data_IF_612215008213
#
_entry.id   IF_612215008213
#
_cell.length_a   1.000
_cell.length_b   1.000
_cell.length_c   1.000
_cell.angle_alpha   90.00
_cell.angle_beta   90.00
_cell.angle_gamma   90.00
#
_symmetry.space_group_name_H-M   'P 1'
#
loop_
_entity.id
_entity.type
_entity.pdbx_description
1 polymer ?
#
# COMPACT_ATOMS: atom_id res chain seq x y z
N UNK A 1 49.53 25.50 30.94
CA UNK A 1 48.01 25.95 31.64
C UNK A 1 48.07 25.21 33.09
N UNK A 2 47.35 25.90 34.06
CA UNK A 2 47.06 25.11 35.31
C UNK A 2 45.38 25.00 35.34
N UNK A 3 44.61 23.63 35.52
CA UNK A 3 43.70 23.62 35.78
C UNK A 3 43.24 23.97 37.14
N UNK A 4 42.32 25.14 37.52
CA UNK A 4 41.87 24.95 38.87
C UNK A 4 40.85 23.70 39.42
N UNK A 5 40.88 23.01 40.06
CA UNK A 5 40.12 22.28 40.85
C UNK A 5 38.86 22.57 40.75
N UNK A 6 37.82 21.74 40.33
CA UNK A 6 36.33 21.95 40.31
C UNK A 6 36.04 21.63 41.82
N UNK A 7 35.27 22.93 41.96
CA UNK A 7 34.71 22.87 43.65
C UNK A 7 33.87 21.91 43.77
N UNK A 8 33.40 21.24 44.89
CA UNK A 8 32.11 20.08 45.08
C UNK A 8 31.38 21.59 44.86
N UNK A 9 30.46 21.75 45.03
CA UNK A 9 29.22 22.57 44.12
C UNK A 9 29.33 22.27 42.56
N UNK A 10 30.01 23.28 42.06
CA UNK A 10 30.23 22.81 40.60
C UNK A 10 29.80 21.17 40.33
N UNK A 11 30.60 20.55 40.74
CA UNK A 11 29.84 18.71 40.44
C UNK A 11 28.38 18.64 40.82
N UNK A 12 28.09 19.53 42.26
CA UNK A 12 26.50 18.97 41.72
C UNK A 12 26.14 19.77 40.56
N UNK A 13 26.04 20.65 40.46
CA UNK A 13 25.48 21.68 39.22
C UNK A 13 25.46 20.72 38.39
N UNK A 14 26.94 20.65 37.87
CA UNK A 14 27.11 19.53 36.10
C UNK A 14 26.02 18.20 36.76
N UNK A 15 26.25 17.60 37.66
CA UNK A 15 25.24 16.42 38.29
C UNK A 15 23.92 17.02 37.76
N UNK A 16 23.48 17.68 38.39
CA UNK A 16 21.78 18.32 38.08
C UNK A 16 21.50 18.68 37.12
N UNK A 17 22.31 19.16 36.17
CA UNK A 17 22.45 19.89 34.80
C UNK A 17 22.43 18.73 34.17
N UNK A 18 22.96 17.18 34.08
CA UNK A 18 23.75 16.26 33.11
C UNK A 18 21.69 15.63 33.92
N UNK A 19 21.28 15.14 35.20
CA UNK A 19 20.13 14.27 35.16
C UNK A 19 19.15 15.09 34.87
N UNK A 20 18.95 16.15 34.57
CA UNK A 20 17.85 16.68 33.96
C UNK A 20 17.82 16.78 32.16
N UNK A 21 18.84 16.98 32.12
CA UNK A 21 19.09 16.21 30.35
C UNK A 21 18.45 14.63 30.03
N UNK A 22 18.98 13.68 30.63
CA UNK A 22 18.98 12.70 30.75
C UNK A 22 17.08 12.34 30.98
N UNK A 23 16.85 13.25 32.06
CA UNK A 23 15.09 13.18 32.13
C UNK A 23 14.35 13.62 31.00
N UNK A 24 14.88 14.73 30.12
CA UNK A 24 14.15 15.24 29.21
C UNK A 24 14.15 14.44 28.04
N UNK A 25 15.58 13.65 27.95
CA UNK A 25 15.71 12.61 26.88
C UNK A 25 14.71 11.47 26.94
N UNK A 26 14.58 10.76 28.12
CA UNK A 26 13.67 9.70 28.22
C UNK A 26 12.53 9.59 27.81
N UNK A 27 11.30 10.45 26.71
CA UNK A 27 10.23 10.61 26.41
C UNK A 27 10.76 10.36 24.95
N UNK A 28 12.00 11.17 24.44
CA UNK A 28 12.24 10.63 23.20
C UNK A 28 13.16 9.05 22.47
N UNK A 29 12.45 8.58 24.03
CA UNK A 29 13.51 6.58 23.64
C UNK A 29 11.49 6.26 23.31
N UNK A 30 10.58 6.77 24.23
CA UNK A 30 9.32 6.40 23.83
C UNK A 30 8.72 6.22 22.46
N UNK A 31 8.56 5.04 21.91
CA UNK A 31 7.84 4.20 20.52
C UNK A 31 6.39 3.87 21.24
N UNK A 32 5.31 4.94 20.25
CA UNK A 32 4.07 4.14 20.85
C UNK A 32 3.29 3.16 19.77
N UNK A 33 2.53 2.30 20.01
CA UNK A 33 2.18 1.49 19.21
C UNK A 33 1.26 1.69 18.81
N UNK A 34 0.52 1.61 17.74
CA UNK A 34 -1.25 1.80 17.63
C UNK A 34 -1.97 1.18 16.41
N UNK A 35 -3.07 0.96 16.72
CA UNK A 35 -3.75 0.15 15.82
C UNK A 35 -5.23 1.24 15.39
N UNK A 36 -5.94 1.30 14.05
CA UNK A 36 -6.60 2.55 13.67
C UNK A 36 -7.46 1.69 12.79
N UNK A 37 -8.79 2.68 12.13
CA UNK A 37 -8.98 2.34 11.06
C UNK A 37 -8.34 3.14 10.16
N UNK A 38 -8.92 2.77 8.85
CA UNK A 38 -8.68 3.97 7.18
C UNK A 38 -9.90 3.41 6.33
N UNK A 39 -10.71 4.43 5.10
CA UNK A 39 -10.73 3.91 4.22
C UNK A 39 -9.65 3.86 3.43
N UNK A 40 -9.60 2.63 2.75
CA UNK A 40 -9.06 2.33 1.73
C UNK A 40 -9.63 2.28 0.09
N UNK A 41 -8.92 3.06 -0.46
CA UNK A 41 -9.35 2.85 -1.84
C UNK A 41 -8.36 2.47 -2.51
N UNK A 42 -9.06 1.10 -3.58
CA UNK A 42 -8.06 0.02 -4.14
C UNK A 42 -8.30 0.79 -5.66
N UNK A 43 -7.18 0.86 -6.67
CA UNK A 43 -7.36 1.31 -7.74
C UNK A 43 -6.71 0.84 -8.86
N UNK A 44 -7.28 0.04 -9.89
CA UNK A 44 -6.39 -0.52 -10.63
C UNK A 44 -6.62 0.01 -11.66
N UNK A 45 -5.34 -0.22 -12.71
CA UNK A 45 -5.19 0.63 -13.58
C UNK A 45 -4.65 -0.50 -14.85
N UNK A 46 -4.96 -0.53 -15.53
CA UNK A 46 -5.04 -1.63 -16.26
C UNK A 46 -4.54 -0.84 -18.26
N UNK A 47 -3.40 -1.23 -18.61
CA UNK A 47 -2.85 -0.74 -19.75
C UNK A 47 -2.41 -1.88 -20.49
N UNK A 48 -2.11 -1.58 -21.91
CA UNK A 48 -1.57 -2.55 -22.90
C UNK A 48 0.12 -2.85 -22.69
N UNK A 49 0.60 -3.64 -22.55
CA UNK A 49 1.33 -3.91 -22.52
C UNK A 49 2.86 -2.91 -23.99
N UNK A 50 2.23 -3.51 -24.72
CA UNK A 50 2.79 -2.89 -26.11
C UNK A 50 3.07 -1.34 -26.20
N UNK A 51 2.58 -0.33 -25.48
CA UNK A 51 2.00 1.25 -25.64
C UNK A 51 1.53 2.19 -24.68
N UNK A 52 1.59 1.07 -23.27
CA UNK A 52 1.15 1.83 -22.07
C UNK A 52 -0.86 2.40 -22.65
N UNK A 53 -1.31 2.39 -23.69
CA UNK A 53 -3.03 2.76 -23.55
C UNK A 53 -3.77 1.96 -22.69
N UNK A 54 -5.11 3.05 -22.40
CA UNK A 54 -5.41 2.30 -21.44
C UNK A 54 -6.50 1.11 -21.91
N UNK A 55 -6.64 0.29 -21.60
CA UNK A 55 -7.64 -0.71 -21.71
C UNK A 55 -8.60 -0.90 -21.25
N UNK A 56 -10.13 -0.66 -22.12
CA UNK A 56 -11.37 0.04 -21.77
C UNK A 56 -11.94 -1.50 -21.62
N UNK A 57 -13.09 -1.53 -20.75
CA UNK A 57 -14.34 -2.60 -20.73
C UNK A 57 -13.09 -3.49 -20.23
N UNK A 58 -11.89 -3.60 -19.89
CA UNK A 58 -11.71 -4.91 -18.98
C UNK A 58 -12.36 -5.25 -17.99
N UNK A 59 -12.77 -6.94 -17.72
CA UNK A 59 -13.01 -7.12 -16.89
C UNK A 59 -12.45 -7.70 -15.56
N UNK A 60 -12.08 -6.79 -14.72
CA UNK A 60 -11.80 -7.26 -13.08
C UNK A 60 -12.62 -8.43 -12.25
N UNK A 61 -11.92 -9.68 -12.58
CA UNK A 61 -13.04 -10.95 -11.62
C UNK A 61 -12.20 -10.77 -9.87
N UNK A 62 -13.18 -10.26 -9.07
CA UNK A 62 -12.23 -10.64 -7.55
C UNK A 62 -13.27 -11.69 -6.73
N UNK A 63 -11.78 -12.62 -6.48
CA UNK A 63 -12.38 -13.51 -5.15
C UNK A 63 -12.47 -13.24 -3.90
N UNK A 64 -13.12 -12.32 -3.07
CA UNK A 64 -12.08 -11.84 -1.85
C UNK A 64 -12.62 -13.25 -0.55
N UNK A 65 -11.67 -13.45 0.04
CA UNK A 65 -11.84 -14.24 0.96
C UNK A 65 -12.26 -13.44 2.69
N UNK A 66 -12.43 -12.20 2.23
CA UNK A 66 -12.80 -11.32 3.75
C UNK A 66 -11.53 -10.40 3.96
N UNK A 67 -11.26 -10.36 5.24
CA UNK A 67 -10.22 -9.45 5.10
C UNK A 67 -10.40 -8.43 6.87
N UNK A 68 -9.85 -7.41 7.07
CA UNK A 68 -9.72 -6.49 8.21
C UNK A 68 -10.33 -5.25 7.99
N UNK A 69 -11.30 -5.73 7.08
CA UNK A 69 -12.34 -4.58 6.85
C UNK A 69 -14.02 -4.54 7.33
N UNK A 70 -14.68 -3.53 6.61
CA UNK A 70 -16.24 -3.65 6.99
C UNK A 70 -16.87 -4.82 6.22
N UNK A 71 -16.82 -5.12 5.12
CA UNK A 71 -17.32 -5.95 4.30
C UNK A 71 -16.20 -7.11 4.27
N UNK A 72 -16.57 -8.05 5.59
CA UNK A 72 -15.60 -9.60 6.47
C UNK A 72 -15.81 -10.84 5.46
N UNK A 73 -16.81 -10.90 5.31
CA UNK A 73 -17.70 -12.02 4.59
C UNK A 73 -16.81 -12.34 2.94
N UNK A 74 -16.66 -13.88 2.72
CA UNK A 74 -16.13 -14.11 1.27
C UNK A 74 -17.61 -13.85 0.19
N UNK A 75 -16.66 -12.98 -0.86
CA UNK A 75 -17.29 -13.09 -2.33
C UNK A 75 -17.10 -12.58 -3.10
N UNK A 76 -17.56 -13.10 -4.44
CA UNK A 76 -17.34 -12.83 -5.71
C UNK A 76 -17.44 -11.95 -6.29
N UNK A 77 -17.27 -10.91 -6.98
CA UNK A 77 -17.34 -9.60 -7.36
C UNK A 77 -16.74 -9.54 -8.91
N UNK A 78 -17.54 -8.45 -9.71
CA UNK A 78 -16.69 -8.57 -10.73
C UNK A 78 -16.89 -6.58 -11.23
N UNK A 79 -15.84 -6.08 -11.79
CA UNK A 79 -15.29 -4.67 -11.84
C UNK A 79 -14.81 -4.54 -12.92
N UNK A 80 -16.23 -3.23 -13.96
CA UNK A 80 -15.82 -3.44 -15.53
C UNK A 80 -15.18 -2.18 -15.61
N UNK A 81 -14.06 -2.14 -16.31
CA UNK A 81 -12.54 -0.74 -16.16
C UNK A 81 -13.51 0.20 -16.98
N UNK A 82 -13.39 1.37 -16.71
CA UNK A 82 -14.17 2.78 -17.69
C UNK A 82 -13.27 3.47 -18.58
N UNK A 83 -13.22 4.24 -19.52
CA UNK A 83 -12.86 4.22 -20.96
C UNK A 83 -11.52 4.92 -20.68
N UNK A 84 -11.03 5.43 -19.39
CA UNK A 84 -9.51 5.35 -19.32
C UNK A 84 -8.83 3.92 -18.43
N UNK A 85 -9.20 3.37 -18.49
CA UNK A 85 -8.63 1.85 -18.60
C UNK A 85 -8.60 2.02 -16.78
N UNK A 86 -9.68 2.64 -15.86
CA UNK A 86 -9.33 2.52 -14.47
C UNK A 86 -10.85 2.35 -14.17
N UNK A 87 -10.35 1.28 -12.63
CA UNK A 87 -11.36 0.85 -12.05
C UNK A 87 -10.96 1.27 -9.98
N UNK A 88 -12.06 1.86 -9.01
CA UNK A 88 -12.02 1.50 -8.30
C UNK A 88 -13.00 1.16 -7.23
N UNK A 89 -12.14 0.92 -6.21
CA UNK A 89 -12.87 -0.34 -4.86
C UNK A 89 -12.55 0.45 -3.55
N UNK A 90 -13.40 1.20 -3.07
CA UNK A 90 -13.25 1.43 -1.48
C UNK A 90 -13.66 -0.01 -0.52
N UNK A 91 -12.69 0.00 -0.16
CA UNK A 91 -12.46 -0.91 1.34
C UNK A 91 -12.83 -0.10 2.68
N UNK A 92 -14.17 0.22 3.06
CA UNK A 92 -13.95 1.06 4.33
C UNK A 92 -13.71 0.72 5.40
N UNK A 93 -13.40 1.14 6.74
CA UNK A 93 -12.81 1.09 7.80
C UNK A 93 -11.99 -0.58 7.90
N UNK A 94 -10.66 -0.18 6.72
CA UNK A 94 -9.73 -1.31 6.98
C UNK A 94 -8.44 -1.15 8.32
N UNK A 95 -8.44 -1.48 8.85
CA UNK A 95 -7.51 -1.71 9.72
C UNK A 95 -6.01 -1.44 9.69
N UNK A 96 -5.74 -0.22 10.21
CA UNK A 96 -4.10 0.45 9.93
C UNK A 96 -3.19 0.11 11.28
N UNK A 97 -2.75 0.18 11.21
CA UNK A 97 -1.67 0.41 12.45
C UNK A 97 0.07 1.01 11.90
N UNK A 98 0.76 1.33 13.02
CA UNK A 98 1.50 1.92 13.01
C UNK A 98 2.80 2.38 14.37
N UNK A 99 3.40 2.85 14.13
CA UNK A 99 4.05 2.86 15.57
C UNK A 99 4.81 4.65 15.43
N UNK A 100 4.74 5.61 16.44
CA UNK A 100 4.86 7.18 16.32
C UNK A 100 5.70 6.64 17.55
N UNK A 101 6.97 8.07 17.59
CA UNK A 101 8.28 8.37 18.48
C UNK A 101 8.84 9.15 17.91
N UNK A 102 9.77 10.19 18.39
CA UNK A 102 11.01 11.02 17.70
C UNK A 102 10.76 11.05 16.63
N UNK A 103 11.57 9.75 16.50
CA UNK A 103 12.22 9.58 15.43
C UNK A 103 11.70 8.17 14.16
N UNK A 104 10.84 7.93 14.95
CA UNK A 104 9.76 6.41 14.24
C UNK A 104 8.36 7.00 14.04
N UNK A 105 8.01 7.09 12.69
CA UNK A 105 6.60 7.17 12.25
C UNK A 105 6.36 6.27 11.33
N UNK A 106 5.56 4.61 11.99
CA UNK A 106 5.87 4.27 10.44
C UNK A 106 3.94 3.92 10.52
N UNK A 107 3.59 3.79 8.77
CA UNK A 107 1.89 3.42 8.86
C UNK A 107 2.21 1.78 7.64
N UNK A 108 0.91 1.60 8.43
CA UNK A 108 0.38 0.41 7.31
C UNK A 108 -1.19 -0.01 7.40
N UNK A 109 -1.53 -0.19 6.14
CA UNK A 109 -2.81 -0.85 6.41
C UNK A 109 -3.32 -2.20 5.80
N UNK A 110 -3.71 -3.09 6.24
CA UNK A 110 -4.32 -4.49 6.00
C UNK A 110 -5.16 -4.42 4.48
N UNK A 111 -4.40 -4.76 3.60
CA UNK A 111 -4.96 -5.01 2.59
C UNK A 111 -6.10 -5.85 2.74
N UNK A 112 -7.27 -5.80 1.50
CA UNK A 112 -8.33 -7.00 1.92
C UNK A 112 -7.54 -8.49 1.32
N UNK A 113 -8.13 -9.19 1.52
CA UNK A 113 -7.32 -10.99 1.10
C UNK A 113 -8.44 -11.10 -0.37
N UNK A 114 -7.88 -10.35 -1.35
CA UNK A 114 -8.31 -10.76 -2.67
C UNK A 114 -7.98 -11.47 -3.50
N UNK A 115 -8.22 -12.66 -4.25
CA UNK A 115 -7.62 -12.86 -5.43
C UNK A 115 -8.62 -12.34 -6.54
N UNK A 116 -7.29 -11.75 -7.75
CA UNK A 116 -8.28 -11.11 -9.09
C UNK A 116 -7.78 -11.26 -10.11
N UNK A 117 -8.61 -11.52 -11.17
CA UNK A 117 -8.57 -11.91 -12.42
C UNK A 117 -8.62 -10.63 -13.28
N UNK A 118 -7.51 -10.30 -14.69
CA UNK A 118 -8.22 -9.27 -15.10
C UNK A 118 -8.20 -9.67 -16.66
N UNK A 119 -9.00 -9.98 -17.45
CA UNK A 119 -9.36 -10.39 -18.63
C UNK A 119 -10.01 -9.38 -19.64
N UNK A 120 -9.71 -9.06 -20.69
CA UNK A 120 -10.05 -8.51 -22.08
C UNK A 120 -9.90 -8.74 -23.43
N UNK A 121 -11.42 -8.42 -23.90
CA UNK A 121 -10.74 -9.16 -25.55
C UNK A 121 -9.81 -9.03 -26.57
N UNK A 122 -9.23 -9.58 -26.66
CA UNK A 122 -8.22 -9.23 -27.96
C UNK A 122 -6.81 -9.40 -26.84
N UNK A 123 -6.47 -9.60 -25.26
CA UNK A 123 -6.03 -9.66 -24.85
C UNK A 123 -5.96 -10.94 -23.74
N UNK A 124 -4.60 -11.26 -23.33
CA UNK A 124 -4.33 -12.61 -22.60
C UNK A 124 -4.77 -12.02 -20.99
N UNK A 125 -5.01 -13.32 -20.26
CA UNK A 125 -5.82 -12.74 -19.26
C UNK A 125 -4.87 -12.90 -18.11
N UNK A 126 -4.96 -11.85 -17.10
CA UNK A 126 -3.57 -11.74 -16.25
C UNK A 126 -3.74 -12.16 -14.76
N UNK A 127 -3.58 -12.90 -14.19
CA UNK A 127 -3.53 -13.53 -12.74
C UNK A 127 -3.82 -14.81 -12.86
N UNK A 128 -4.41 -15.71 -11.82
CA UNK A 128 -4.90 -14.96 -10.83
C UNK A 128 -3.42 -14.51 -10.17
N UNK A 129 -3.85 -13.21 -8.87
CA UNK A 129 -3.01 -12.37 -8.42
C UNK A 129 -3.52 -12.43 -6.68
N UNK A 130 -2.80 -12.05 -5.53
CA UNK A 130 -3.06 -12.17 -4.17
C UNK A 130 -2.84 -9.99 -3.90
N UNK A 131 -4.20 -9.61 -3.74
CA UNK A 131 -3.67 -8.56 -3.33
C UNK A 131 -2.83 -7.81 -2.24
N UNK A 132 -2.61 -8.91 -1.31
CA UNK A 132 -2.01 -8.75 -0.15
C UNK A 132 -1.04 -9.23 -0.67
N UNK A 133 0.03 -9.73 -1.37
CA UNK A 133 1.36 -9.72 -1.45
C UNK A 133 2.57 -8.48 -1.62
N UNK A 134 3.59 -8.81 -0.55
CA UNK A 134 4.27 -8.04 -0.24
C UNK A 134 4.51 -6.69 -1.42
N UNK A 135 4.36 -6.56 -2.67
CA UNK A 135 4.61 -5.32 -3.24
C UNK A 135 3.52 -4.35 -3.50
N UNK A 136 2.28 -5.07 -3.40
CA UNK A 136 1.12 -4.03 -3.17
C UNK A 136 0.82 -3.76 -1.67
N UNK A 137 1.38 -4.15 -1.02
CA UNK A 137 1.21 -3.84 0.74
C UNK A 137 2.32 -2.65 0.71
N UNK A 138 3.43 -2.38 0.03
CA UNK A 138 4.21 -1.40 0.33
C UNK A 138 4.13 -0.34 -0.70
N UNK A 139 3.08 -0.64 -1.26
CA UNK A 139 2.52 0.43 -2.64
C UNK A 139 1.50 1.02 -1.85
N UNK A 140 0.74 0.97 -0.97
CA UNK A 140 -0.26 1.65 -0.07
C UNK A 140 0.47 3.24 0.35
N UNK A 141 -0.72 4.27 0.21
CA UNK A 141 -0.32 5.48 0.40
C UNK A 141 -1.38 6.21 1.46
N UNK A 142 -0.85 6.93 2.49
CA UNK A 142 -1.97 7.76 3.45
C UNK A 142 -2.56 8.87 1.71
N UNK A 143 -3.81 8.48 1.97
CA UNK A 143 -4.62 10.10 1.00
C UNK A 143 -4.87 10.91 1.55
N UNK A 144 -4.92 11.45 2.96
CA UNK A 144 -5.60 12.76 3.64
C UNK A 144 -6.11 11.73 5.26
N UNK A 145 -6.86 12.63 5.77
CA UNK A 145 -7.17 12.20 7.14
C UNK A 145 -7.89 11.15 6.85
N UNK A 146 -7.89 9.87 7.43
CA UNK A 146 -8.58 8.43 7.18
C UNK A 146 -8.91 7.73 5.90
N UNK A 147 -7.96 8.55 5.15
CA UNK A 147 -8.30 7.88 3.89
C UNK A 147 -6.49 7.60 3.47
N UNK A 148 -6.46 6.27 2.79
CA UNK A 148 -5.54 5.25 2.11
C UNK A 148 -6.08 5.16 0.66
N UNK A 149 -4.74 5.10 -0.40
CA UNK A 149 -5.09 4.79 -1.88
C UNK A 149 -3.98 3.77 -1.94
N UNK A 150 -4.16 2.45 -2.62
CA UNK A 150 -3.60 1.69 -3.36
C UNK A 150 -3.41 1.68 -4.67
N UNK A 151 -2.58 1.80 -5.45
CA UNK A 151 -2.69 1.69 -6.76
C UNK A 151 -2.12 0.24 -7.47
N UNK A 152 -2.83 -0.06 -8.30
CA UNK A 152 -2.60 -1.67 -8.50
C UNK A 152 -2.43 -1.38 -10.02
N UNK A 153 -1.10 -1.24 -10.72
CA UNK A 153 -0.78 -1.54 -12.56
C UNK A 153 -0.73 -2.55 -12.56
N UNK A 154 -1.74 -2.77 -13.52
CA UNK A 154 -2.09 -4.12 -14.76
C UNK A 154 -1.80 -3.75 -16.24
N UNK A 155 -0.30 -4.41 -16.77
CA UNK A 155 -0.18 -4.01 -17.74
C UNK A 155 -0.64 -5.81 -18.52
N UNK A 156 -2.14 -5.43 -19.67
CA UNK A 156 -1.93 -6.89 -20.56
C UNK A 156 -1.29 -6.83 -21.44
N UNK A 157 -0.37 -7.98 -22.04
CA UNK A 157 -0.65 -8.54 -23.29
C UNK A 157 -1.45 -9.18 -24.32
N UNK A 158 -1.54 -8.32 -25.61
CA UNK A 158 -2.64 -9.01 -26.81
C UNK A 158 -2.20 -10.22 -26.76
N UNK A 159 -3.58 -11.10 -27.00
CA UNK A 159 -3.13 -12.30 -28.10
C UNK A 159 -2.15 -12.30 -29.16
N UNK A 160 -1.41 -13.09 -28.91
CA UNK A 160 -0.54 -13.46 -30.21
C UNK A 160 -1.74 -14.00 -31.43
N UNK A 161 -1.97 -12.77 -32.46
CA UNK A 161 -2.80 -13.01 -33.22
C UNK A 161 -2.82 -14.51 -34.11
N UNK A 162 -2.93 -15.33 -33.89
CA UNK A 162 -3.53 -16.78 -34.42
C UNK A 162 -3.12 -16.08 -35.93
N UNK A 163 -2.35 -17.07 -36.95
CA UNK A 163 -1.49 -16.93 -37.75
C UNK A 163 -2.26 -15.65 -38.74
N UNK A 164 -1.36 -14.81 -39.06
CA UNK A 164 -1.18 -13.96 -40.39
C UNK A 164 -1.10 -14.67 -41.60
N UNK A 165 -2.01 -14.83 -42.40
CA UNK A 165 -2.29 -15.77 -43.32
C UNK A 165 -1.65 -16.20 -44.08
N UNK A 166 -1.02 -17.38 -44.21
CA UNK A 166 0.43 -18.33 -44.96
C UNK A 166 -0.36 -18.05 -46.66
N UNK A 167 0.40 -17.20 -47.40
CA UNK A 167 -0.47 -16.88 -48.74
C UNK A 167 -0.36 -18.22 -49.46
N UNK A 168 -1.92 -18.74 -49.89
CA UNK A 168 -2.07 -19.17 -50.19
C UNK A 168 -1.49 -19.89 -51.80
N UNK A 169 -0.54 -20.85 -51.29
CA UNK A 169 0.47 -21.92 -52.71
C UNK A 169 -0.29 -21.90 -53.82
N UNK A 170 -0.30 -21.70 -54.87
CA UNK A 170 -1.11 -22.12 -56.43
C UNK A 170 -1.04 -22.94 -56.48
#
# INVERSE_FOLDING_TARGET
MRFRPVSLGEWLVVGLIFGLLVLMALPLSQTYYWVGSTDLEVEFVVTDAAGDEPVPGAILDIDSEGGFYEEREPRSFQIVLGPDGRASHVCRRSMCFGQDGLFTHTYAVHLPWWRFRISAKGFQTFGPTNLDDIEYRRAVRRNGPGKSRLVVPVSLHRNPTGPTGAPAQP
#
